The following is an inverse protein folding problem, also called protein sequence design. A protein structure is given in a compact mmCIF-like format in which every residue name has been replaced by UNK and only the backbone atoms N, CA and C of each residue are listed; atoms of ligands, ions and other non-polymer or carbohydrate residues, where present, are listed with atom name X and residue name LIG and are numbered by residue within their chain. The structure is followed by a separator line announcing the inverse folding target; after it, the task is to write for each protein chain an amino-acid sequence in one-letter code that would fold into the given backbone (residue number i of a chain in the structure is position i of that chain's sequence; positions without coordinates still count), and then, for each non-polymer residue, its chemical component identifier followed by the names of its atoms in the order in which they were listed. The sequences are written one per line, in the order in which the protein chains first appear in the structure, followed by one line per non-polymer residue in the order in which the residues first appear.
data_IF_109624261690
#
_entry.id   IF_109624261690
#
_cell.length_a   1.000
_cell.length_b   1.000
_cell.length_c   1.000
_cell.angle_alpha   90.00
_cell.angle_beta   90.00
_cell.angle_gamma   90.00
#
_symmetry.space_group_name_H-M   'P 1'
#
loop_
_entity.id
_entity.type
_entity.pdbx_description
1 polymer ?
#
# COMPACT_ATOMS: atom_id res chain seq x y z
N UNK A 1 -11.13 -13.17 17.57
CA UNK A 1 -10.53 -13.78 16.20
C UNK A 1 -9.23 -12.74 15.86
N UNK A 2 -8.55 -13.74 15.04
CA UNK A 2 -7.52 -13.36 14.11
C UNK A 2 -8.01 -13.73 12.93
N UNK A 3 -7.70 -12.51 11.61
CA UNK A 3 -8.36 -12.54 10.55
C UNK A 3 -6.95 -12.65 9.99
N UNK A 4 -7.46 -12.92 8.18
CA UNK A 4 -6.45 -13.72 7.42
C UNK A 4 -7.11 -13.22 6.30
N UNK A 5 -7.35 -11.98 5.42
CA UNK A 5 -8.00 -11.63 4.36
C UNK A 5 -6.69 -11.78 3.24
N UNK A 6 -7.21 -11.80 1.80
CA UNK A 6 -6.38 -11.88 0.67
C UNK A 6 -7.14 -11.62 -0.70
N UNK A 7 -7.11 -10.25 -1.11
CA UNK A 7 -7.94 -10.30 -2.25
C UNK A 7 -7.04 -10.01 -3.41
N UNK A 8 -7.37 -10.92 -4.40
CA UNK A 8 -6.65 -10.98 -5.46
C UNK A 8 -7.47 -10.27 -7.09
N UNK A 9 -6.93 -9.68 -7.47
CA UNK A 9 -7.33 -8.96 -9.13
C UNK A 9 -6.17 -8.81 -10.06
N UNK A 10 -6.86 -8.33 -11.03
CA UNK A 10 -5.79 -9.08 -12.71
C UNK A 10 -4.83 -8.18 -12.24
N UNK A 11 -4.34 -8.01 -13.07
CA UNK A 11 -2.94 -7.46 -13.21
C UNK A 11 -1.55 -7.45 -11.98
N UNK A 12 -1.84 -8.90 -11.37
CA UNK A 12 -0.98 -8.94 -10.42
C UNK A 12 -1.64 -8.74 -9.02
N UNK A 13 -2.65 -7.80 -9.16
CA UNK A 13 -3.27 -6.85 -7.76
C UNK A 13 -3.03 -7.92 -6.70
N UNK A 14 -3.37 -7.25 -5.78
CA UNK A 14 -3.06 -8.72 -4.39
C UNK A 14 -2.74 -8.02 -3.43
N UNK A 15 -3.86 -7.97 -2.50
CA UNK A 15 -3.73 -7.50 -1.22
C UNK A 15 -3.75 -8.35 -0.30
N UNK A 16 -3.01 -8.35 1.10
CA UNK A 16 -3.03 -9.50 2.09
C UNK A 16 -3.34 -8.61 3.39
N UNK A 17 -3.75 -8.73 4.31
CA UNK A 17 -4.05 -8.35 5.30
C UNK A 17 -4.21 -9.23 6.84
N UNK A 18 -3.64 -9.62 7.67
CA UNK A 18 -3.43 -10.01 8.70
C UNK A 18 -3.68 -8.92 10.12
N UNK A 19 -4.15 -9.91 11.15
CA UNK A 19 -4.30 -9.24 12.47
C UNK A 19 -5.12 -9.75 13.42
N UNK A 20 -5.42 -9.19 14.39
CA UNK A 20 -6.11 -9.88 15.74
C UNK A 20 -6.27 -9.25 16.84
N UNK A 21 -7.06 -9.79 18.07
CA UNK A 21 -7.59 -8.02 18.93
C UNK A 21 -6.61 -7.53 19.55
N UNK A 22 -5.46 -7.74 19.25
CA UNK A 22 -3.94 -7.04 19.76
C UNK A 22 -3.16 -6.19 18.88
N UNK A 23 -3.97 -5.73 17.87
CA UNK A 23 -3.64 -5.11 16.58
C UNK A 23 -3.73 -3.54 17.19
N UNK A 24 -2.18 -3.14 16.90
CA UNK A 24 -1.90 -1.40 16.95
C UNK A 24 -2.99 -0.97 16.70
N UNK A 25 -3.49 0.32 17.14
CA UNK A 25 -4.50 1.88 16.39
C UNK A 25 -4.01 2.17 15.67
N UNK A 26 -3.71 1.51 14.50
CA UNK A 26 -3.01 2.31 12.99
C UNK A 26 -4.21 1.95 12.45
N UNK A 27 -4.12 2.67 11.44
CA UNK A 27 -4.96 2.45 10.03
C UNK A 27 -3.64 2.67 9.14
N UNK A 28 -3.82 2.35 8.24
CA UNK A 28 -3.10 1.81 6.42
C UNK A 28 -3.71 2.01 5.40
N UNK A 29 -3.92 2.80 4.60
CA UNK A 29 -4.44 2.87 3.56
C UNK A 29 -3.24 3.22 1.94
N UNK A 30 -3.45 2.66 1.54
CA UNK A 30 -2.42 3.09 0.12
C UNK A 30 -3.18 3.00 -0.96
N UNK A 31 -3.01 4.47 -1.70
CA UNK A 31 -3.42 4.81 -3.26
C UNK A 31 -2.46 5.60 -4.04
N UNK A 32 -2.75 5.81 -5.27
CA UNK A 32 -1.86 5.87 -6.00
C UNK A 32 -1.62 7.37 -6.11
N UNK A 33 -0.62 7.76 -6.41
CA UNK A 33 0.13 9.26 -6.62
C UNK A 33 0.56 9.56 -7.83
N UNK A 34 -0.40 10.50 -8.43
CA UNK A 34 -0.75 10.57 -10.20
C UNK A 34 0.57 12.09 -9.43
N UNK A 35 0.63 11.89 -11.45
CA UNK A 35 1.33 13.63 -11.40
C UNK A 35 0.03 14.11 -12.20
N UNK A 36 0.22 15.42 -11.59
CA UNK A 36 -0.89 16.17 -12.02
C UNK A 36 -0.60 16.57 -13.18
N UNK A 37 0.72 16.77 -14.06
CA UNK A 37 0.59 17.08 -15.69
C UNK A 37 0.41 16.05 -16.58
N UNK A 38 0.75 14.47 -16.06
CA UNK A 38 0.76 13.37 -16.89
C UNK A 38 -0.18 12.64 -16.37
N UNK A 39 -0.91 12.74 -15.41
CA UNK A 39 -1.84 11.74 -15.48
C UNK A 39 -1.35 10.04 -15.05
N UNK A 40 -0.01 9.97 -14.70
CA UNK A 40 0.06 9.04 -14.76
C UNK A 40 0.80 8.60 -13.41
N UNK A 41 0.43 7.26 -12.73
CA UNK A 41 0.91 7.43 -11.07
C UNK A 41 2.34 6.96 -11.34
N UNK A 42 3.71 7.65 -10.38
CA UNK A 42 4.82 7.64 -10.34
C UNK A 42 4.91 7.36 -9.20
N UNK A 43 4.20 6.95 -8.41
CA UNK A 43 4.33 6.37 -6.75
C UNK A 43 3.36 5.95 -6.49
N UNK A 44 3.32 5.01 -5.27
CA UNK A 44 2.80 5.01 -3.85
C UNK A 44 2.30 5.66 -2.90
N UNK A 45 1.14 6.00 -2.60
CA UNK A 45 0.97 6.78 -1.57
C UNK A 45 0.52 6.11 0.09
N UNK A 46 1.54 5.66 0.88
CA UNK A 46 1.22 5.01 1.57
C UNK A 46 0.63 5.91 3.12
N UNK A 47 -0.38 5.92 3.65
CA UNK A 47 -1.39 6.73 4.42
C UNK A 47 -1.24 6.30 5.60
N UNK A 48 -0.96 6.36 6.93
CA UNK A 48 -0.62 5.71 7.68
C UNK A 48 -1.35 6.63 8.98
N UNK A 49 -1.73 6.17 9.93
CA UNK A 49 -2.48 7.37 10.81
C UNK A 49 -2.39 6.40 12.32
N UNK A 50 -1.92 6.54 13.21
CA UNK A 50 -1.88 6.37 14.55
C UNK A 50 -2.99 6.41 15.45
N UNK A 51 -3.71 6.05 16.06
CA UNK A 51 -5.28 6.25 16.62
C UNK A 51 -4.73 6.20 18.08
N UNK A 52 -4.10 6.12 18.68
CA UNK A 52 -3.44 5.66 20.10
C UNK A 52 -2.69 6.56 20.31
N UNK A 53 -2.71 6.86 21.86
CA UNK A 53 -2.05 7.92 22.49
C UNK A 53 -0.73 7.38 22.84
N UNK A 54 -0.36 6.84 21.82
CA UNK A 54 1.58 6.31 22.49
C UNK A 54 1.95 6.39 21.03
N UNK A 55 3.00 6.23 20.74
CA UNK A 55 3.92 6.37 19.70
C UNK A 55 3.64 4.42 19.02
N UNK A 56 4.20 4.40 17.97
CA UNK A 56 4.18 2.82 17.47
C UNK A 56 5.20 2.62 16.32
N UNK A 57 5.76 1.62 16.58
CA UNK A 57 6.54 1.43 15.50
C UNK A 57 5.99 1.09 14.16
N UNK A 58 6.93 1.39 13.22
CA UNK A 58 6.18 1.07 11.70
C UNK A 58 7.43 0.52 10.91
N UNK A 59 6.94 -0.47 10.26
CA UNK A 59 8.26 -0.97 9.51
C UNK A 59 7.39 -1.44 7.92
N UNK A 60 8.42 -0.93 7.50
CA UNK A 60 8.01 -1.02 5.82
C UNK A 60 9.14 -1.66 5.01
N UNK A 61 8.56 -2.93 4.14
CA UNK A 61 9.21 -3.74 3.59
C UNK A 61 9.23 -4.42 2.18
N UNK A 62 9.98 -4.26 1.61
CA UNK A 62 9.10 -4.18 -0.09
C UNK A 62 9.75 -6.13 -0.22
N UNK A 63 9.50 -6.48 -0.64
CA UNK A 63 9.30 -7.83 -1.47
C UNK A 63 10.04 -8.73 -2.34
N UNK A 64 9.68 -7.75 -3.44
CA UNK A 64 10.46 -7.93 -4.59
C UNK A 64 10.32 -6.80 -5.00
N UNK A 65 10.93 -6.58 -6.34
CA UNK A 65 11.49 -5.58 -7.32
C UNK A 65 12.08 -4.20 -6.62
N UNK A 66 12.32 -4.13 -5.38
CA UNK A 66 13.53 -3.25 -4.79
C UNK A 66 13.80 -3.73 -3.56
N UNK A 67 14.48 -3.33 -3.15
CA UNK A 67 15.73 -3.26 -1.82
C UNK A 67 14.98 -2.49 -1.00
N UNK A 68 13.97 -1.89 -0.69
CA UNK A 68 13.27 -0.55 0.23
C UNK A 68 13.14 -1.66 1.25
N UNK A 69 13.49 -1.01 2.59
CA UNK A 69 12.96 -0.62 3.88
C UNK A 69 13.08 0.28 4.30
N UNK A 70 12.10 0.40 5.11
CA UNK A 70 12.46 1.70 6.37
C UNK A 70 11.78 1.36 7.77
N UNK A 71 12.17 2.05 8.44
CA UNK A 71 11.61 2.22 9.93
C UNK A 71 11.33 3.06 10.40
N UNK A 72 10.25 3.55 11.32
CA UNK A 72 9.66 4.83 11.58
C UNK A 72 9.35 5.27 12.88
N UNK A 73 9.32 5.88 13.64
CA UNK A 73 8.65 5.79 14.85
C UNK A 73 7.02 6.50 14.38
N UNK A 74 5.72 5.93 14.49
CA UNK A 74 4.59 6.92 14.28
C UNK A 74 4.24 7.44 15.79
N UNK A 75 4.14 8.76 15.47
CA UNK A 75 4.03 9.29 17.38
C UNK A 75 2.50 9.14 17.62
N UNK A 76 1.92 9.52 18.94
CA UNK A 76 0.76 9.58 18.97
C UNK A 76 -0.35 10.25 18.48
N UNK A 77 -1.17 9.84 17.79
CA UNK A 77 -2.16 10.75 17.06
C UNK A 77 -1.41 11.19 16.19
N UNK A 78 -0.50 10.87 15.01
CA UNK A 78 0.45 11.34 14.19
C UNK A 78 -0.61 10.95 12.81
N UNK A 79 -0.35 11.88 12.02
CA UNK A 79 -1.06 10.48 10.67
C UNK A 79 -0.12 11.46 10.26
N UNK A 80 0.74 10.39 8.52
CA UNK A 80 2.43 10.59 8.07
C UNK A 80 1.85 9.95 6.45
N UNK A 81 2.19 10.54 5.58
CA UNK A 81 2.33 10.01 4.47
C UNK A 81 3.36 9.62 3.67
N UNK A 82 3.64 8.29 3.26
CA UNK A 82 5.21 7.71 2.44
C UNK A 82 4.82 7.96 1.61
N UNK A 83 5.76 8.53 0.30
CA UNK A 83 5.52 8.12 -0.94
C UNK A 83 6.96 7.09 -1.57
N UNK A 84 6.08 5.79 -1.97
CA UNK A 84 7.16 5.09 -2.36
C UNK A 84 7.06 4.71 -4.19
N UNK A 85 8.58 5.14 -4.54
CA UNK A 85 8.44 4.85 -6.23
C UNK A 85 8.44 3.91 -6.72
N UNK A 86 7.63 3.85 -7.48
CA UNK A 86 7.57 2.44 -8.29
C UNK A 86 8.23 2.47 -9.69
N UNK A 87 8.25 3.87 -9.99
CA UNK A 87 9.24 4.38 -11.52
C UNK A 87 10.39 3.17 -11.98
N UNK A 88 11.28 3.00 -11.28
CA UNK A 88 11.80 2.23 -11.63
C UNK A 88 12.05 0.50 -11.75
N UNK A 89 10.55 0.01 -10.98
CA UNK A 89 10.33 -1.33 -11.70
C UNK A 89 9.35 -1.37 -12.57
N UNK A 90 8.86 -0.23 -13.16
CA UNK A 90 7.82 -0.28 -13.90
C UNK A 90 6.79 -0.45 -13.39
N UNK A 91 6.31 0.54 -12.58
CA UNK A 91 4.96 0.70 -11.80
C UNK A 91 4.43 -0.78 -11.02
N UNK A 92 5.71 -1.49 -11.20
CA UNK A 92 5.43 -3.23 -10.34
C UNK A 92 5.79 -2.93 -8.73
N UNK A 93 4.93 -3.69 -7.94
CA UNK A 93 5.10 -3.40 -6.48
C UNK A 93 4.33 -4.26 -5.61
N UNK A 94 5.42 -4.36 -4.83
CA UNK A 94 4.97 -5.72 -3.70
C UNK A 94 5.58 -5.51 -2.01
N UNK A 95 5.14 -4.55 -1.15
CA UNK A 95 5.67 -4.45 -0.25
C UNK A 95 4.70 -4.89 0.90
N UNK A 96 5.45 -4.84 2.27
CA UNK A 96 4.64 -4.99 3.30
C UNK A 96 4.76 -3.84 4.35
N UNK A 97 3.96 -3.65 4.99
CA UNK A 97 4.03 -2.64 6.47
C UNK A 97 3.42 -3.54 7.57
N UNK A 98 4.48 -3.72 8.56
CA UNK A 98 3.84 -3.89 9.83
C UNK A 98 3.73 -3.02 10.75
N UNK A 99 3.37 -3.24 11.97
CA UNK A 99 3.73 -2.39 13.10
C UNK A 99 3.20 -2.95 14.75
N UNK A 100 3.80 -1.95 15.34
CA UNK A 100 3.98 -2.77 16.55
C UNK A 100 5.05 -3.70 17.06
N UNK A 101 6.13 -3.48 16.55
CA UNK A 101 7.09 -4.47 16.65
C UNK A 101 6.64 -6.28 16.22
N UNK A 102 5.85 -6.35 16.11
CA UNK A 102 5.20 -8.14 16.02
C UNK A 102 4.68 -8.31 14.60
N UNK A 103 4.71 -9.52 14.12
CA UNK A 103 4.61 -10.11 12.67
C UNK A 103 2.81 -10.39 13.21
N UNK A 104 1.92 -10.11 13.87
CA UNK A 104 0.77 -10.60 13.63
C UNK A 104 0.21 -9.42 12.98
N UNK A 105 0.18 -7.99 12.84
CA UNK A 105 -0.35 -7.19 12.22
C UNK A 105 0.16 -6.96 10.76
N UNK A 106 0.13 -7.15 9.55
CA UNK A 106 0.48 -6.42 8.92
C UNK A 106 -0.37 -6.78 6.92
N UNK A 107 0.30 -5.67 6.63
CA UNK A 107 -0.33 -4.92 5.29
C UNK A 107 0.27 -5.13 3.80
N UNK A 108 -0.14 -6.20 3.06
CA UNK A 108 0.73 -6.44 2.20
C UNK A 108 -0.25 -6.35 0.83
N UNK A 109 0.86 -5.18 0.09
CA UNK A 109 0.58 -4.62 -1.26
C UNK A 109 1.24 -4.88 -2.36
N UNK A 110 0.11 -5.41 -3.46
CA UNK A 110 0.95 -5.70 -4.53
C UNK A 110 0.20 -5.55 -5.39
N UNK A 111 0.90 -5.21 -6.96
CA UNK A 111 0.11 -5.03 -8.45
C UNK A 111 1.25 -4.30 -9.31
N UNK A 112 0.58 -3.73 -10.32
CA UNK A 112 0.97 -3.47 -11.40
C UNK A 112 0.31 -2.12 -11.54
N UNK A 113 0.84 -0.96 -11.85
CA UNK A 113 0.32 0.68 -11.67
C UNK A 113 -0.27 0.37 -13.20
N UNK A 114 -1.21 0.74 -13.84
CA UNK A 114 -1.35 1.07 -15.12
C UNK A 114 -0.90 2.76 -15.32
N UNK A 115 0.27 3.02 -16.20
CA UNK A 115 0.50 3.97 -16.66
C UNK A 115 -0.65 4.89 -17.33
N UNK A 116 -1.36 4.36 -18.06
CA UNK A 116 -2.34 5.53 -18.49
C UNK A 116 -2.40 5.54 -20.15
N UNK A 117 -1.18 4.80 -20.25
CA UNK A 117 -0.88 5.01 -21.77
C UNK A 117 -1.25 3.98 -21.95
N UNK A 118 -1.72 3.62 -22.25
CA UNK A 118 -2.64 2.82 -23.21
C UNK A 118 -2.87 1.97 -23.07
N UNK A 119 -3.33 2.18 -23.09
CA UNK A 119 -3.95 1.39 -23.28
C UNK A 119 -4.60 1.04 -22.91
N UNK A 120 -4.17 0.42 -22.95
CA UNK A 120 -4.51 -0.48 -23.00
C UNK A 120 -5.01 -1.23 -22.28
N UNK A 121 -5.52 -0.98 -22.02
CA UNK A 121 -5.85 -1.11 -20.90
C UNK A 121 -6.63 -2.41 -21.02
N UNK A 122 -6.83 -2.79 -20.17
CA UNK A 122 -7.46 -3.79 -19.83
C UNK A 122 -8.90 -3.28 -19.63
N UNK A 123 -10.05 -3.62 -20.24
CA UNK A 123 -11.31 -3.36 -20.35
C UNK A 123 -11.93 -3.71 -18.61
N UNK A 124 -11.66 -4.42 -18.17
CA UNK A 124 -11.84 -5.33 -16.98
C UNK A 124 -11.49 -4.10 -16.16
N UNK A 125 -10.12 -3.53 -15.91
CA UNK A 125 -9.80 -2.56 -15.38
C UNK A 125 -10.64 -1.17 -15.42
N UNK A 126 -10.64 -1.21 -16.88
CA UNK A 126 -10.98 -0.02 -16.80
C UNK A 126 -12.37 -0.40 -16.04
N UNK A 127 -12.85 -1.15 -15.34
CA UNK A 127 -14.18 -0.65 -15.24
C UNK A 127 -13.76 -0.50 -13.77
N UNK A 128 -13.18 -1.34 -13.27
CA UNK A 128 -13.02 -0.84 -12.20
C UNK A 128 -12.19 -0.13 -11.69
N UNK A 129 -11.53 0.29 -12.67
CA UNK A 129 -10.97 1.28 -12.68
C UNK A 129 -11.50 2.53 -13.42
N UNK A 130 -12.27 2.42 -12.98
CA UNK A 130 -11.98 3.53 -13.76
C UNK A 130 -12.24 3.91 -12.34
N UNK A 131 -12.57 3.48 -11.99
CA UNK A 131 -12.43 3.41 -11.00
C UNK A 131 -11.52 3.19 -10.56
N UNK A 132 -11.04 2.42 -10.71
CA UNK A 132 -10.64 1.48 -10.43
C UNK A 132 -9.73 2.06 -9.35
N UNK A 133 -9.05 2.49 -9.79
CA UNK A 133 -7.75 2.61 -9.16
C UNK A 133 -7.90 3.11 -7.87
N UNK A 134 -9.13 3.46 -7.50
CA UNK A 134 -9.08 4.02 -6.26
C UNK A 134 -9.64 2.98 -5.44
N UNK A 135 -9.65 2.34 -4.93
CA UNK A 135 -10.16 1.37 -4.67
C UNK A 135 -9.27 1.17 -3.61
N UNK A 136 -8.51 1.49 -2.50
CA UNK A 136 -8.54 1.25 -2.09
C UNK A 136 -8.63 1.87 -0.94
#
# INVERSE_FOLDING_TARGET
GRYDIAIHGPNGFYRHFTGGPDDPAVDVRCEYHRNSRSQRAEALALHLSNRANKPTDIAIDARSYSRYSKRLLLGAMERRTILLDIGRSLQWYDFTVRAGGGEGFSRRYAGHVETGDASFTDPAMGLASAEGSRFY
#
